data_IF_348147446929
#
_entry.id   IF_348147446929
#
_cell.length_a   1.000
_cell.length_b   1.000
_cell.length_c   1.000
_cell.angle_alpha   90.00
_cell.angle_beta   90.00
_cell.angle_gamma   90.00
#
_symmetry.space_group_name_H-M   'P 1'
#
loop_
_entity.id
_entity.type
_entity.pdbx_description
1 polymer ?
#
# COMPACT_ATOMS: atom_id res chain seq x y z
N UNK A 1 8.27 -22.13 -20.83
CA UNK A 1 9.79 -21.69 -20.55
C UNK A 1 10.64 -22.79 -21.61
N UNK A 2 9.75 -23.94 -20.85
CA UNK A 2 10.47 -25.34 -21.81
C UNK A 2 10.37 -25.22 -23.17
N UNK A 3 9.46 -24.70 -24.02
CA UNK A 3 9.35 -24.62 -25.43
C UNK A 3 10.15 -23.92 -26.26
N UNK A 4 10.79 -22.19 -25.44
CA UNK A 4 11.40 -21.48 -25.74
C UNK A 4 13.47 -22.57 -25.79
N UNK A 5 13.20 -23.24 -24.91
CA UNK A 5 14.49 -23.69 -24.60
C UNK A 5 15.12 -24.69 -25.52
N UNK A 6 13.59 -25.60 -25.87
CA UNK A 6 14.18 -27.03 -27.22
C UNK A 6 14.25 -25.95 -28.56
N UNK A 7 13.23 -24.72 -29.40
CA UNK A 7 14.09 -24.24 -29.97
C UNK A 7 15.36 -23.91 -30.29
N UNK A 8 15.62 -23.34 -29.08
CA UNK A 8 17.08 -22.47 -29.21
C UNK A 8 18.07 -24.26 -29.58
N UNK A 9 17.94 -25.35 -28.86
CA UNK A 9 18.58 -26.61 -29.33
C UNK A 9 18.58 -26.88 -30.38
N UNK A 10 17.29 -26.71 -30.73
CA UNK A 10 17.26 -27.27 -32.10
C UNK A 10 18.43 -26.09 -33.78
N UNK A 11 18.38 -25.18 -33.36
CA UNK A 11 19.02 -24.09 -33.66
C UNK A 11 20.52 -24.50 -33.87
N UNK A 12 20.90 -25.10 -32.32
CA UNK A 12 22.50 -24.72 -32.49
C UNK A 12 23.15 -25.91 -32.38
N UNK A 13 22.89 -27.56 -32.66
CA UNK A 13 23.27 -28.87 -32.97
C UNK A 13 22.91 -28.98 -34.61
N UNK A 14 24.08 -28.56 -35.01
CA UNK A 14 24.16 -29.83 -36.48
C UNK A 14 25.44 -28.83 -37.33
N UNK A 15 26.09 -29.56 -38.04
CA UNK A 15 26.75 -29.33 -39.31
C UNK A 15 26.75 -28.60 -40.31
N UNK A 16 28.11 -27.27 -40.38
CA UNK A 16 27.53 -26.05 -41.15
C UNK A 16 27.32 -26.25 -42.86
N UNK A 17 26.38 -27.29 -42.86
CA UNK A 17 25.89 -27.12 -44.23
C UNK A 17 24.96 -26.11 -44.79
N UNK A 18 25.27 -25.59 -45.87
CA UNK A 18 24.68 -24.77 -46.38
C UNK A 18 23.38 -24.51 -46.24
N UNK A 19 22.56 -26.16 -46.99
CA UNK A 19 21.07 -26.73 -47.31
C UNK A 19 20.63 -26.36 -45.44
N UNK A 20 21.46 -27.04 -44.95
CA UNK A 20 21.18 -27.40 -43.78
C UNK A 20 20.69 -25.56 -43.04
N UNK A 21 21.63 -24.58 -43.51
CA UNK A 21 21.52 -23.64 -42.77
C UNK A 21 20.07 -22.92 -43.48
N UNK A 22 19.57 -22.73 -44.53
CA UNK A 22 18.87 -22.57 -45.40
C UNK A 22 17.21 -23.16 -45.07
N UNK A 23 17.30 -24.06 -45.03
CA UNK A 23 15.73 -25.02 -44.38
C UNK A 23 15.51 -24.73 -42.88
N UNK A 24 16.39 -24.39 -41.68
CA UNK A 24 16.31 -23.44 -40.48
C UNK A 24 16.14 -22.11 -40.55
N UNK A 25 16.82 -21.29 -41.36
CA UNK A 25 15.96 -19.94 -41.65
C UNK A 25 14.50 -19.68 -42.17
N UNK A 26 13.98 -20.59 -43.36
CA UNK A 26 12.66 -20.63 -43.65
C UNK A 26 12.11 -21.29 -42.46
N UNK A 27 12.65 -22.23 -41.50
CA UNK A 27 11.70 -22.51 -40.81
C UNK A 27 11.59 -21.46 -39.44
N UNK A 28 12.27 -20.86 -39.55
CA UNK A 28 12.52 -19.83 -38.58
C UNK A 28 11.68 -18.35 -39.01
N UNK A 29 11.69 -18.19 -39.86
CA UNK A 29 10.88 -17.32 -40.88
C UNK A 29 9.04 -17.79 -40.54
N UNK A 30 8.56 -19.00 -41.08
CA UNK A 30 7.55 -19.32 -40.37
C UNK A 30 7.08 -19.61 -39.19
N UNK A 31 7.74 -19.49 -38.18
CA UNK A 31 7.62 -19.62 -36.62
C UNK A 31 7.50 -17.61 -36.91
N UNK A 32 8.32 -17.45 -37.05
CA UNK A 32 8.01 -15.93 -36.74
C UNK A 32 6.85 -14.72 -37.38
N UNK A 33 6.29 -15.19 -38.51
CA UNK A 33 4.94 -15.08 -39.57
C UNK A 33 3.98 -15.57 -38.56
N UNK A 34 3.64 -17.15 -38.14
CA UNK A 34 2.65 -17.71 -37.23
C UNK A 34 2.68 -16.75 -36.20
N UNK A 35 3.81 -16.64 -35.39
CA UNK A 35 3.95 -15.59 -34.01
C UNK A 35 3.03 -14.47 -34.28
N UNK A 36 3.49 -13.57 -35.31
CA UNK A 36 2.88 -12.22 -35.68
C UNK A 36 1.75 -11.98 -35.71
N UNK A 37 1.45 -13.77 -36.66
CA UNK A 37 -0.10 -13.87 -36.65
C UNK A 37 -0.81 -13.71 -35.99
N UNK A 38 -0.82 -15.00 -34.91
CA UNK A 38 -1.20 -15.11 -33.35
C UNK A 38 -1.23 -14.07 -32.80
N UNK A 39 -0.44 -12.59 -33.06
CA UNK A 39 -0.01 -11.82 -32.20
C UNK A 39 -1.40 -10.37 -33.05
N UNK A 40 -1.04 -10.77 -34.50
CA UNK A 40 -2.23 -9.58 -35.10
C UNK A 40 -3.65 -10.21 -34.77
N UNK A 41 -3.75 -11.16 -34.90
CA UNK A 41 -5.31 -11.76 -34.31
C UNK A 41 -5.79 -11.93 -33.75
N UNK A 42 -5.21 -11.95 -32.12
CA UNK A 42 -5.35 -11.90 -31.13
C UNK A 42 -6.12 -10.25 -30.66
N UNK A 43 -7.37 -10.18 -30.62
CA UNK A 43 -7.95 -8.86 -30.29
C UNK A 43 -6.94 -8.45 -29.47
N UNK A 44 -6.54 -7.18 -29.49
CA UNK A 44 -5.82 -6.35 -28.79
C UNK A 44 -6.82 -5.90 -27.64
N UNK A 45 -6.80 -6.59 -25.96
CA UNK A 45 -7.93 -6.31 -25.15
C UNK A 45 -7.93 -5.00 -25.07
N UNK A 46 -9.26 -4.01 -25.51
CA UNK A 46 -9.42 -3.07 -25.40
C UNK A 46 -9.41 -2.75 -23.96
N UNK A 47 -8.38 -2.54 -23.25
CA UNK A 47 -8.51 -2.11 -22.02
C UNK A 47 -9.44 -1.14 -21.72
N UNK A 48 -10.94 -0.81 -21.39
CA UNK A 48 -11.69 0.37 -21.09
C UNK A 48 -11.22 0.68 -19.50
N UNK A 49 -10.97 1.77 -19.09
CA UNK A 49 -9.95 1.91 -17.62
C UNK A 49 -11.49 2.00 -16.82
N UNK A 50 -12.69 2.11 -17.14
CA UNK A 50 -13.66 1.39 -16.24
C UNK A 50 -13.92 0.19 -15.75
N UNK A 51 -13.53 -0.76 -16.51
CA UNK A 51 -13.63 -2.21 -16.04
C UNK A 51 -12.66 -2.57 -15.23
N UNK A 52 -11.50 -1.89 -14.54
CA UNK A 52 -10.94 -2.36 -13.49
C UNK A 52 -11.07 -1.90 -12.32
N UNK A 53 -12.25 -1.21 -11.96
CA UNK A 53 -13.01 -0.93 -10.38
C UNK A 53 -13.47 -2.47 -9.88
N UNK A 54 -13.07 -3.17 -9.15
CA UNK A 54 -13.92 -4.37 -8.92
C UNK A 54 -15.45 -3.64 -7.98
N UNK A 55 -15.62 -3.11 -8.15
CA UNK A 55 -16.88 -2.28 -7.55
C UNK A 55 -17.46 -2.37 -8.14
N UNK A 56 -17.72 -2.91 -9.89
CA UNK A 56 -18.62 -3.33 -10.71
C UNK A 56 -19.50 -4.87 -10.41
N UNK A 57 -18.67 -5.28 -10.12
CA UNK A 57 -18.94 -7.01 -9.94
C UNK A 57 -20.17 -7.11 -8.62
N UNK A 58 -20.79 -7.90 -8.91
CA UNK A 58 -21.92 -8.69 -7.90
C UNK A 58 -21.40 -9.50 -6.67
N UNK A 59 -21.96 -8.81 -5.41
CA UNK A 59 -21.16 -9.55 -4.51
C UNK A 59 -22.14 -9.75 -3.66
N UNK A 60 -21.77 -11.01 -3.04
CA UNK A 60 -22.93 -11.27 -2.04
C UNK A 60 -22.55 -11.11 -0.39
N UNK A 61 -24.08 -10.55 0.01
CA UNK A 61 -24.35 -10.34 1.71
C UNK A 61 -23.87 -11.68 2.26
N UNK A 62 -22.61 -11.71 3.20
CA UNK A 62 -22.24 -12.72 3.73
C UNK A 62 -22.77 -12.44 5.06
N UNK A 63 -22.66 -11.23 5.90
CA UNK A 63 -23.20 -10.98 7.45
C UNK A 63 -22.97 -9.47 7.93
N UNK A 64 -23.00 -9.65 9.07
CA UNK A 64 -22.92 -8.42 9.31
C UNK A 64 -21.24 -8.40 10.20
N UNK A 65 -20.58 -7.53 10.39
CA UNK A 65 -19.55 -6.87 10.87
C UNK A 65 -19.69 -5.74 12.24
N UNK A 66 -19.47 -6.22 13.77
CA UNK A 66 -19.65 -4.88 14.70
C UNK A 66 -18.00 -4.12 14.62
N UNK A 67 -18.18 -3.52 15.56
CA UNK A 67 -16.66 -2.69 15.84
C UNK A 67 -16.50 -3.55 16.66
N UNK A 68 -14.81 -4.08 16.77
CA UNK A 68 -13.86 -4.52 17.59
C UNK A 68 -14.28 -6.00 17.43
N UNK A 69 -14.70 -6.41 16.51
CA UNK A 69 -14.99 -7.65 16.07
C UNK A 69 -14.53 -8.56 15.02
N UNK A 70 -13.56 -9.58 14.78
CA UNK A 70 -13.33 -10.30 13.92
C UNK A 70 -14.14 -11.27 13.27
N UNK A 71 -14.35 -11.47 12.03
CA UNK A 71 -15.42 -12.59 11.14
C UNK A 71 -14.33 -13.36 10.30
N UNK A 72 -14.77 -14.31 10.25
CA UNK A 72 -14.38 -15.51 9.18
C UNK A 72 -14.93 -15.74 8.03
N UNK A 73 -14.06 -16.03 7.11
CA UNK A 73 -15.14 -16.10 5.41
C UNK A 73 -14.00 -17.20 4.26
N UNK A 74 -14.14 -17.54 3.80
CA UNK A 74 -13.60 -18.15 2.50
C UNK A 74 -13.71 -17.51 1.49
N UNK A 75 -12.92 -17.68 0.29
CA UNK A 75 -12.80 -16.77 -0.91
C UNK A 75 -12.80 -17.90 -1.74
N UNK A 76 -13.49 -18.32 -2.50
CA UNK A 76 -13.58 -18.98 -4.21
C UNK A 76 -13.35 -18.01 -5.66
N UNK A 77 -13.24 -18.79 -6.16
CA UNK A 77 -12.81 -18.15 -7.79
C UNK A 77 -14.00 -17.27 -8.12
N UNK A 78 -13.29 -16.43 -8.90
CA UNK A 78 -14.20 -14.66 -9.00
C UNK A 78 -15.18 -14.40 -7.50
N UNK A 79 -15.25 -14.83 -6.21
CA UNK A 79 -15.83 -14.98 -5.04
C UNK A 79 -15.70 -13.31 -4.55
N UNK A 80 -16.89 -12.92 -4.21
CA UNK A 80 -16.50 -11.84 -2.99
C UNK A 80 -17.49 -11.99 -2.20
N UNK A 81 -16.94 -11.89 -1.37
CA UNK A 81 -17.34 -11.55 0.83
C UNK A 81 -18.20 -10.48 0.57
N UNK A 82 -19.15 -9.69 0.81
CA UNK A 82 -19.81 -8.35 1.53
C UNK A 82 -19.85 -8.44 3.05
N UNK A 83 -19.36 -7.87 3.92
CA UNK A 83 -20.03 -7.56 4.88
C UNK A 83 -20.58 -6.05 5.71
N UNK A 84 -21.55 -6.14 6.06
CA UNK A 84 -22.03 -4.76 6.78
C UNK A 84 -21.49 -4.53 8.32
N UNK A 85 -21.55 -3.19 8.10
CA UNK A 85 -21.54 -2.55 9.57
C UNK A 85 -22.10 -1.26 9.86
N UNK A 86 -22.61 -0.64 10.90
CA UNK A 86 -23.21 0.65 11.45
C UNK A 86 -22.09 1.87 11.42
N UNK A 87 -21.68 2.87 10.79
CA UNK A 87 -20.92 3.68 10.60
C UNK A 87 -21.46 4.74 10.78
N UNK A 88 -20.74 5.95 11.98
CA UNK A 88 -20.78 7.11 11.93
C UNK A 88 -20.53 8.26 11.21
N UNK A 89 -21.26 9.22 10.41
CA UNK A 89 -20.81 10.32 9.95
C UNK A 89 -19.09 11.12 10.63
N UNK A 90 -18.15 11.12 11.20
CA UNK A 90 -16.78 12.00 11.24
C UNK A 90 -16.12 10.70 12.08
N UNK A 91 -16.53 9.21 12.19
CA UNK A 91 -15.33 8.49 12.51
C UNK A 91 -14.34 8.28 11.63
N UNK A 92 -13.75 7.29 12.40
CA UNK A 92 -11.99 7.03 11.46
C UNK A 92 -12.67 4.93 12.12
N UNK A 93 -11.96 4.48 11.20
CA UNK A 93 -12.07 2.98 11.33
C UNK A 93 -10.68 2.19 10.34
N UNK A 94 -10.30 1.15 11.23
CA UNK A 94 -9.62 0.17 10.73
C UNK A 94 -10.69 -0.99 10.26
N UNK A 95 -9.96 -1.05 8.56
CA UNK A 95 -10.38 -2.96 8.54
C UNK A 95 -9.46 -3.48 7.43
N UNK A 96 -9.16 -4.37 8.52
CA UNK A 96 -8.11 -5.35 8.04
C UNK A 96 -8.44 -6.86 7.97
N UNK A 97 -7.71 -6.94 6.64
CA UNK A 97 -7.74 -8.76 6.13
C UNK A 97 -7.06 -9.26 6.47
N UNK A 98 -6.94 -10.86 6.83
CA UNK A 98 -5.52 -11.57 7.34
C UNK A 98 -6.20 -12.73 6.81
N UNK A 99 -5.22 -14.10 6.33
CA UNK A 99 -5.43 -15.12 5.49
C UNK A 99 -4.46 -16.05 4.57
N UNK A 100 -5.25 -17.12 4.39
CA UNK A 100 -4.36 -17.63 2.91
C UNK A 100 -4.18 -17.28 1.55
N UNK A 101 -4.55 -15.79 1.67
CA UNK A 101 -4.62 -14.89 -0.04
C UNK A 101 -4.37 -13.77 0.22
N UNK A 102 -3.88 -13.90 -1.21
CA UNK A 102 -3.47 -12.24 -1.52
C UNK A 102 -4.54 -11.21 -1.98
N UNK A 103 -4.95 -10.61 -0.86
CA UNK A 103 -6.44 -9.88 -0.91
C UNK A 103 -6.63 -9.05 -0.67
N UNK A 104 -7.93 -8.01 -1.73
CA UNK A 104 -8.33 -7.14 -1.62
C UNK A 104 -9.45 -6.62 -1.19
N UNK A 105 -9.81 -5.54 -0.36
CA UNK A 105 -10.37 -4.77 0.63
C UNK A 105 -10.64 -3.76 -0.01
N UNK A 106 -12.37 -3.43 -0.35
CA UNK A 106 -12.91 -2.03 -0.34
C UNK A 106 -13.76 -1.87 0.25
N UNK A 107 -14.25 -0.72 0.70
CA UNK A 107 -15.18 0.44 1.45
C UNK A 107 -16.29 0.88 0.59
N UNK A 108 -17.23 0.56 0.33
CA UNK A 108 -18.26 0.70 0.23
C UNK A 108 -19.58 1.93 1.09
N UNK A 109 -19.45 3.39 0.58
CA UNK A 109 -20.27 4.12 1.61
C UNK A 109 -21.80 3.80 1.48
N UNK A 110 -22.58 3.85 2.85
CA UNK A 110 -24.37 3.69 2.66
C UNK A 110 -25.07 4.42 1.08
N UNK A 111 -24.20 5.83 0.68
CA UNK A 111 -24.75 6.59 -0.06
C UNK A 111 -24.53 6.03 -1.83
N UNK A 112 -23.48 4.65 -2.08
CA UNK A 112 -22.96 5.01 -3.49
C UNK A 112 -23.09 3.55 -3.84
N UNK A 113 -22.63 3.46 -4.89
CA UNK A 113 -22.07 1.82 -5.57
C UNK A 113 -20.57 1.77 -5.48
N UNK A 114 -19.78 3.14 -5.18
CA UNK A 114 -18.96 3.09 -5.14
C UNK A 114 -17.60 2.86 -4.09
N UNK A 115 -16.80 2.36 -4.32
CA UNK A 115 -15.59 2.08 -3.11
C UNK A 115 -15.66 3.59 -2.54
N UNK A 116 -14.78 4.09 -1.44
CA UNK A 116 -14.15 5.48 -1.15
C UNK A 116 -12.99 5.06 -0.57
N UNK A 117 -12.51 3.97 -0.43
CA UNK A 117 -11.67 3.54 -0.42
C UNK A 117 -11.07 1.89 -0.94
N UNK A 118 -9.55 1.68 -1.15
CA UNK A 118 -9.27 0.08 -1.86
C UNK A 118 -7.67 -0.04 -1.63
N UNK A 119 -7.73 -1.19 -0.90
CA UNK A 119 -6.30 -1.87 -0.71
C UNK A 119 -6.42 -2.98 -1.27
N UNK A 120 -5.02 -3.42 -1.60
CA UNK A 120 -4.37 -4.68 -2.40
C UNK A 120 -3.47 -5.26 -1.84
N UNK A 121 -2.39 -4.78 -0.65
CA UNK A 121 -1.54 -5.40 -0.24
C UNK A 121 -0.72 -4.84 0.52
N UNK A 122 -1.29 -3.58 1.64
CA UNK A 122 -0.67 -2.64 2.35
C UNK A 122 -0.59 -3.45 3.60
N UNK A 123 -1.43 -4.37 3.96
CA UNK A 123 -1.53 -5.44 5.42
C UNK A 123 -0.11 -6.19 5.35
N UNK A 124 1.02 -6.29 4.91
CA UNK A 124 1.76 -7.01 4.83
C UNK A 124 1.54 -8.79 4.45
N UNK A 125 2.34 -9.37 3.99
CA UNK A 125 1.94 -10.83 3.49
C UNK A 125 0.71 -10.76 2.09
N UNK A 126 0.82 -9.67 1.40
CA UNK A 126 -0.09 -9.26 0.20
C UNK A 126 -1.45 -9.43 1.29
N UNK A 127 -1.33 -9.15 1.77
CA UNK A 127 -2.93 -8.57 3.13
C UNK A 127 -3.64 -7.11 3.06
N UNK A 128 -4.85 -7.30 2.53
CA UNK A 128 -5.24 -5.69 2.50
C UNK A 128 -5.66 -5.45 3.45
N UNK A 129 -5.53 -3.86 3.87
CA UNK A 129 -5.62 -2.87 5.15
C UNK A 129 -6.02 -1.83 4.71
N UNK A 130 -7.14 -1.13 5.32
CA UNK A 130 -7.82 0.23 4.94
C UNK A 130 -7.60 0.81 6.27
N UNK A 131 -6.40 1.50 6.28
CA UNK A 131 -6.38 2.32 7.82
C UNK A 131 -7.00 3.89 7.99
N UNK A 132 -7.32 3.82 9.21
CA UNK A 132 -7.61 5.52 9.38
C UNK A 132 -8.77 5.84 7.96
N UNK A 133 -9.76 5.36 8.29
CA UNK A 133 -10.86 5.48 6.94
C UNK A 133 -11.97 6.64 7.11
N UNK A 134 -11.58 7.49 6.78
CA UNK A 134 -12.84 8.85 7.51
C UNK A 134 -14.37 8.37 6.96
N UNK A 135 -15.03 8.13 7.47
CA UNK A 135 -16.51 8.00 7.32
C UNK A 135 -17.51 9.47 7.25
N UNK A 136 -17.84 9.12 6.23
CA UNK A 136 -18.77 11.15 5.49
C UNK A 136 -19.85 10.83 6.22
N UNK A 137 -20.34 9.59 6.13
CA UNK A 137 -22.02 9.31 6.19
C UNK A 137 -22.38 8.90 7.60
N UNK A 138 -23.43 8.49 8.02
CA UNK A 138 -23.68 8.13 8.88
C UNK A 138 -24.94 6.74 8.28
N UNK A 139 -24.66 5.39 8.48
CA UNK A 139 -25.40 4.53 7.78
C UNK A 139 -24.70 3.28 7.42
N UNK A 140 -25.11 2.00 6.87
CA UNK A 140 -24.53 0.67 6.65
C UNK A 140 -23.54 1.08 5.70
N UNK A 141 -22.63 0.84 5.75
CA UNK A 141 -21.54 0.45 5.20
C UNK A 141 -20.72 -0.55 4.73
N UNK A 142 -20.48 -0.97 3.61
CA UNK A 142 -20.26 -2.25 3.13
C UNK A 142 -18.73 -2.77 3.16
N UNK A 143 -18.64 -3.79 3.45
CA UNK A 143 -16.34 -4.09 3.49
C UNK A 143 -16.80 -5.16 2.53
N UNK A 144 -16.06 -5.09 1.34
CA UNK A 144 -15.97 -6.30 0.65
C UNK A 144 -14.48 -6.87 0.48
N UNK A 145 -14.22 -8.33 0.33
CA UNK A 145 -13.14 -8.91 0.73
C UNK A 145 -13.29 -9.66 -0.71
N UNK A 146 -11.88 -9.76 -1.82
CA UNK A 146 -11.97 -10.45 -2.44
C UNK A 146 -10.44 -11.04 -2.73
N UNK A 147 -10.14 -12.16 -3.58
CA UNK A 147 -8.68 -12.55 -4.39
C UNK A 147 -8.50 -11.07 -4.79
N UNK A 148 -7.27 -11.10 -5.57
CA UNK A 148 -6.17 -10.15 -6.02
C UNK A 148 -7.32 -9.69 -7.50
N UNK A 149 -7.87 -8.39 -6.88
CA UNK A 149 -8.34 -7.90 -7.40
C UNK A 149 -9.93 -8.28 -8.15
N UNK A 150 -10.18 -8.97 -7.64
CA UNK A 150 -11.45 -10.60 -8.05
C UNK A 150 -11.37 -11.07 -9.27
N UNK A 151 -10.43 -11.33 -9.46
CA UNK A 151 -9.42 -11.81 -10.87
C UNK A 151 -10.56 -13.38 -10.82
N UNK A 152 -10.74 -13.63 -12.12
CA UNK A 152 -11.28 -15.22 -11.93
C UNK A 152 -10.18 -16.13 -11.65
N UNK A 153 -8.93 -16.31 -11.88
CA UNK A 153 -7.94 -17.04 -12.23
C UNK A 153 -6.81 -17.19 -10.91
N UNK A 154 -7.10 -16.41 -9.92
CA UNK A 154 -6.42 -16.46 -8.81
C UNK A 154 -6.50 -15.91 -7.62
N UNK A 155 -6.50 -16.43 -6.53
CA UNK A 155 -6.06 -16.04 -4.83
C UNK A 155 -7.39 -16.64 -4.68
N UNK A 156 -7.61 -18.14 -4.19
CA UNK A 156 -8.80 -18.40 -3.15
C UNK A 156 -7.87 -18.90 -1.88
N UNK A 157 -8.68 -18.15 -0.85
CA UNK A 157 -8.25 -19.38 0.34
C UNK A 157 -9.67 -18.87 1.80
N UNK A 158 -8.89 -19.05 2.53
CA UNK A 158 -9.56 -18.84 3.73
C UNK A 158 -9.67 -17.26 4.89
N UNK A 159 -10.02 -16.71 5.52
CA UNK A 159 -9.56 -15.33 5.87
C UNK A 159 -10.14 -14.86 7.02
N UNK A 160 -9.84 -13.84 7.79
CA UNK A 160 -10.72 -12.75 9.03
C UNK A 160 -10.40 -12.03 8.34
N UNK A 161 -11.61 -11.08 8.74
CA UNK A 161 -11.68 -9.33 8.64
C UNK A 161 -12.05 -8.91 9.96
N UNK A 162 -11.55 -7.99 10.08
CA UNK A 162 -11.30 -7.17 11.47
C UNK A 162 -12.12 -5.94 10.71
N UNK A 163 -13.08 -5.03 12.40
CA UNK A 163 -13.09 -3.53 12.30
C UNK A 163 -12.68 -3.30 13.39
N UNK A 164 -12.17 -2.14 13.82
CA UNK A 164 -11.93 -1.29 14.83
C UNK A 164 -11.97 -0.16 14.23
N UNK A 165 -12.81 1.14 15.56
CA UNK A 165 -12.45 2.30 15.53
C UNK A 165 -10.78 2.35 15.24
N UNK A 166 -11.08 3.87 14.48
CA UNK A 166 -9.23 4.52 14.25
C UNK A 166 -9.60 5.79 15.49
N UNK A 167 -8.12 5.55 15.53
CA UNK A 167 -8.01 7.08 17.06
C UNK A 167 -7.53 7.70 15.23
N UNK A 168 -7.98 8.77 15.07
CA UNK A 168 -7.48 10.31 13.78
C UNK A 168 -6.95 11.31 14.89
N UNK A 169 -5.29 11.27 15.13
CA UNK A 169 -4.20 11.97 16.15
C UNK A 169 -4.14 13.33 15.73
N UNK A 170 -5.19 14.50 16.32
CA UNK A 170 -4.90 15.69 15.36
C UNK A 170 -3.04 16.03 15.58
N UNK A 171 -2.74 17.07 14.87
CA UNK A 171 -1.33 17.20 14.47
C UNK A 171 -0.77 18.52 15.66
N UNK A 172 0.15 17.49 16.79
CA UNK A 172 0.29 18.60 17.80
C UNK A 172 2.03 19.48 16.98
N UNK A 173 1.50 20.52 17.67
CA UNK A 173 2.95 21.81 17.60
C UNK A 173 4.47 20.83 18.05
N UNK A 174 5.20 20.82 17.27
CA UNK A 174 6.33 20.41 17.39
C UNK A 174 7.40 21.96 17.70
N UNK A 175 7.63 22.59 18.71
CA UNK A 175 8.69 23.82 18.24
C UNK A 175 9.88 23.68 18.09
N UNK A 176 10.61 24.28 17.58
CA UNK A 176 12.18 24.57 18.22
C UNK A 176 12.88 24.16 19.21
N UNK A 177 13.82 23.38 19.18
CA UNK A 177 14.17 22.84 20.47
C UNK A 177 13.38 21.83 21.42
N UNK A 178 12.65 21.92 20.77
CA UNK A 178 11.77 20.95 21.94
C UNK A 178 11.36 19.52 21.46
N UNK A 179 11.40 18.66 22.52
CA UNK A 179 11.12 17.19 22.35
C UNK A 179 9.79 16.46 22.75
N UNK A 180 9.45 15.83 21.93
CA UNK A 180 8.27 15.12 22.52
C UNK A 180 8.38 13.21 22.64
N UNK A 181 7.53 12.46 22.75
CA UNK A 181 6.93 11.63 22.62
C UNK A 181 5.88 10.48 22.23
N UNK A 182 5.86 9.58 21.80
CA UNK A 182 4.25 9.44 20.96
C UNK A 182 4.92 7.34 20.85
N UNK A 183 3.79 7.09 20.71
CA UNK A 183 3.91 5.35 20.14
C UNK A 183 2.65 5.75 18.98
N UNK A 184 3.65 4.71 17.89
CA UNK A 184 3.06 4.88 16.92
C UNK A 184 2.89 3.29 16.03
N UNK A 185 1.57 2.90 15.80
CA UNK A 185 1.96 1.63 14.82
C UNK A 185 1.82 2.00 13.02
N UNK A 186 1.36 0.84 12.42
CA UNK A 186 1.15 1.11 10.52
C UNK A 186 0.64 2.26 10.75
N UNK A 187 -0.84 2.46 11.48
CA UNK A 187 -2.17 2.79 11.49
C UNK A 187 -2.78 3.99 11.90
N UNK A 188 -1.98 4.37 13.39
CA UNK A 188 -1.74 5.69 14.27
C UNK A 188 -0.73 6.14 13.90
N UNK A 189 -0.27 6.44 12.64
CA UNK A 189 0.42 7.76 12.50
C UNK A 189 0.49 9.06 13.35
N UNK A 190 1.55 9.25 14.08
CA UNK A 190 1.45 10.62 14.74
C UNK A 190 2.13 11.47 13.36
N UNK A 191 1.17 12.52 13.87
CA UNK A 191 1.69 13.61 13.63
C UNK A 191 1.83 14.99 14.25
N UNK A 192 3.11 15.52 14.06
CA UNK A 192 3.60 17.34 14.70
C UNK A 192 3.06 18.12 13.41
N UNK A 193 2.53 19.14 13.95
CA UNK A 193 2.90 20.50 12.78
C UNK A 193 4.42 20.84 13.40
N UNK A 194 5.26 21.76 12.08
CA UNK A 194 6.27 22.00 12.56
C UNK A 194 6.33 23.14 11.89
N UNK A 195 6.58 24.64 12.53
CA UNK A 195 6.56 26.07 12.04
C UNK A 195 8.42 26.45 11.51
N UNK A 196 8.47 26.12 10.15
CA UNK A 196 9.51 25.99 9.23
C UNK A 196 9.89 27.97 9.11
N UNK A 197 10.81 28.75 9.44
CA UNK A 197 11.06 29.85 8.82
C UNK A 197 11.93 29.99 7.58
N UNK A 198 11.85 30.50 6.79
CA UNK A 198 12.70 31.02 5.49
C UNK A 198 14.37 30.80 5.83
N UNK A 199 15.16 30.02 4.95
CA UNK A 199 16.79 30.08 5.26
C UNK A 199 16.96 29.45 6.91
N UNK A 200 16.38 29.17 7.82
CA UNK A 200 16.57 28.55 8.70
C UNK A 200 17.02 27.29 8.44
N UNK A 201 17.80 26.46 9.26
CA UNK A 201 18.40 25.52 8.81
C UNK A 201 17.87 24.47 10.03
N UNK A 202 16.95 23.33 9.89
CA UNK A 202 16.52 22.41 10.68
C UNK A 202 16.87 21.12 10.97
N UNK A 203 16.92 19.80 11.65
CA UNK A 203 16.98 18.79 12.00
C UNK A 203 16.07 18.38 12.89
N UNK A 204 15.24 17.42 12.49
CA UNK A 204 14.13 16.83 12.97
C UNK A 204 15.09 14.70 13.02
N UNK A 205 14.82 14.67 14.62
CA UNK A 205 15.42 13.28 14.53
C UNK A 205 14.34 12.40 16.21
N UNK A 206 13.62 11.17 15.29
CA UNK A 206 13.06 10.44 15.79
C UNK A 206 14.01 9.29 15.90
N UNK A 207 13.79 9.09 17.80
CA UNK A 207 14.31 7.98 18.31
C UNK A 207 13.15 6.61 18.58
N UNK A 208 13.44 5.93 17.54
CA UNK A 208 12.70 4.53 18.09
C UNK A 208 12.77 3.66 20.00
N UNK A 209 12.30 2.89 20.45
CA UNK A 209 12.89 2.24 21.24
C UNK A 209 13.59 1.34 20.63
N UNK A 210 14.57 0.05 21.54
CA UNK A 210 15.27 -0.24 20.99
C UNK A 210 15.30 -1.88 20.87
N UNK A 211 15.81 -1.68 19.52
CA UNK A 211 15.35 -2.52 18.35
C UNK A 211 14.49 -2.66 17.40
N UNK A 212 13.46 -1.62 17.81
CA UNK A 212 12.11 -1.33 17.20
C UNK A 212 12.94 -0.17 16.09
N UNK A 213 12.34 -0.11 14.84
CA UNK A 213 11.47 0.28 13.59
C UNK A 213 10.79 1.69 13.75
N UNK A 214 10.65 2.56 13.56
CA UNK A 214 10.08 3.54 12.98
C UNK A 214 9.94 4.45 11.41
N UNK A 215 9.41 4.74 10.81
CA UNK A 215 9.49 5.59 9.44
C UNK A 215 9.07 6.92 9.65
N UNK A 216 9.39 8.25 9.27
CA UNK A 216 9.78 9.66 9.59
C UNK A 216 9.13 10.17 7.99
N UNK A 217 7.96 10.81 7.87
CA UNK A 217 8.23 11.77 6.39
C UNK A 217 7.63 13.26 6.88
N UNK A 218 8.20 13.84 6.29
CA UNK A 218 7.72 14.84 6.14
C UNK A 218 6.98 16.05 4.99
N UNK A 219 6.08 16.40 5.23
CA UNK A 219 4.95 16.49 4.32
C UNK A 219 4.51 17.94 4.23
N UNK A 220 4.04 18.69 2.80
CA UNK A 220 3.52 20.46 3.24
C UNK A 220 2.35 20.10 3.61
N UNK A 221 1.27 18.71 3.99
CA UNK A 221 -0.03 18.86 4.41
C UNK A 221 -0.35 17.35 4.26
N UNK A 222 -1.39 16.75 5.08
CA UNK A 222 -2.23 15.35 4.91
C UNK A 222 -2.30 15.01 4.25
N UNK A 223 -2.87 15.92 3.11
CA UNK A 223 -3.36 15.37 1.61
C UNK A 223 -2.34 15.16 0.62
N UNK A 224 -0.85 15.51 0.62
CA UNK A 224 0.24 15.68 0.02
C UNK A 224 0.73 13.82 0.08
N UNK A 225 0.23 13.48 -1.52
CA UNK A 225 0.75 12.77 -2.06
C UNK A 225 2.24 12.10 -2.29
N UNK A 226 2.90 13.05 -2.17
CA UNK A 226 4.84 13.20 -2.08
C UNK A 226 5.27 13.81 -1.10
N UNK A 227 5.68 13.28 -0.14
CA UNK A 227 6.63 14.17 1.05
C UNK A 227 7.97 15.08 0.45
N UNK A 228 8.24 16.19 1.30
CA UNK A 228 9.01 16.49 1.37
C UNK A 228 10.39 16.43 1.31
N UNK A 229 10.28 15.23 2.46
CA UNK A 229 11.83 14.71 2.82
C UNK A 229 10.98 13.29 3.70
N UNK A 230 11.28 12.16 3.31
CA UNK A 230 11.84 11.02 3.75
C UNK A 230 12.86 10.75 4.71
N UNK A 231 12.73 10.12 5.95
CA UNK A 231 13.33 9.49 7.48
C UNK A 231 15.26 9.21 6.44
N UNK A 232 16.28 9.38 6.47
CA UNK A 232 16.94 8.66 6.41
C UNK A 232 17.76 8.16 7.24
N UNK A 233 18.04 6.49 7.48
CA UNK A 233 18.26 5.79 8.48
C UNK A 233 19.56 6.23 9.07
N UNK A 234 19.95 6.53 9.81
CA UNK A 234 21.26 6.67 11.05
C UNK A 234 21.53 6.35 12.16
N UNK A 235 22.48 6.64 12.81
CA UNK A 235 22.63 6.27 14.40
C UNK A 235 23.06 7.39 15.33
N UNK A 236 22.44 6.98 16.20
CA UNK A 236 22.74 8.32 17.30
C UNK A 236 24.13 8.02 17.82
N UNK A 237 24.57 8.38 18.98
CA UNK A 237 26.22 8.59 19.67
C UNK A 237 26.17 7.37 20.50
N UNK A 238 25.33 6.73 21.12
CA UNK A 238 24.92 5.07 21.50
C UNK A 238 24.67 4.35 20.46
N UNK A 239 24.63 4.50 19.08
CA UNK A 239 24.40 3.54 18.09
C UNK A 239 23.32 2.69 18.12
N UNK A 240 22.83 3.53 18.50
CA UNK A 240 20.91 3.06 18.12
C UNK A 240 20.31 3.66 17.12
N UNK A 241 19.89 3.12 16.37
CA UNK A 241 18.89 3.33 14.90
C UNK A 241 17.89 4.94 15.49
N UNK A 242 18.17 5.95 14.31
CA UNK A 242 17.72 6.98 14.35
C UNK A 242 17.07 7.36 13.22
N UNK A 243 16.27 7.74 12.66
CA UNK A 243 15.60 8.77 12.04
C UNK A 243 15.61 9.57 11.92
N UNK A 244 16.55 10.23 10.83
CA UNK A 244 16.55 11.83 10.60
C UNK A 244 16.02 12.60 9.55
N UNK A 245 15.86 14.05 9.27
CA UNK A 245 15.14 14.71 8.17
C UNK A 245 15.71 16.10 8.75
N UNK A 246 16.66 16.25 7.91
CA UNK A 246 17.17 17.51 7.49
C UNK A 246 16.74 18.55 6.63
N UNK A 247 16.46 19.78 6.87
CA UNK A 247 16.34 20.66 5.38
C UNK A 247 16.83 22.00 5.75
N UNK A 248 16.11 22.97 4.41
CA UNK A 248 16.58 25.00 4.82
C UNK A 248 14.87 24.97 4.11
N UNK A 249 14.22 25.83 4.19
CA UNK A 249 12.96 26.41 3.67
C UNK A 249 13.42 27.50 2.65
N UNK A 250 12.85 27.68 1.68
CA UNK A 250 12.92 29.01 0.44
C UNK A 250 11.82 29.72 1.13
N UNK A 251 10.81 29.12 1.93
CA UNK A 251 9.37 30.49 2.38
C UNK A 251 8.84 30.11 3.86
N UNK A 252 8.48 30.87 4.75
CA UNK A 252 8.18 30.15 5.69
C UNK A 252 7.09 29.18 5.42
N UNK A 253 6.68 28.25 6.01
CA UNK A 253 5.66 27.72 6.12
C UNK A 253 5.47 26.72 7.53
N UNK A 254 4.22 26.38 7.39
CA UNK A 254 3.73 24.95 8.32
C UNK A 254 4.22 23.69 7.87
N UNK A 255 4.76 22.67 8.42
CA UNK A 255 5.25 21.43 7.37
C UNK A 255 4.51 20.58 8.47
N UNK A 256 4.12 19.35 8.27
CA UNK A 256 3.31 17.97 8.99
C UNK A 256 4.70 17.06 9.23
N UNK A 257 5.01 16.82 10.12
CA UNK A 257 5.75 15.23 9.98
C UNK A 257 4.64 14.33 10.23
N UNK A 258 4.96 13.42 9.84
CA UNK A 258 4.14 11.77 10.30
C UNK A 258 5.09 10.90 10.45
N UNK A 259 5.01 10.32 11.70
CA UNK A 259 6.19 9.23 12.33
C UNK A 259 5.06 7.80 12.37
N UNK A 260 5.37 6.39 11.72
CA UNK A 260 4.52 5.54 11.82
C UNK A 260 5.42 4.11 11.93
N UNK A 261 4.99 3.20 12.47
CA UNK A 261 5.38 1.80 12.53
C UNK A 261 5.53 1.02 11.41
N UNK A 262 6.22 -0.06 11.39
CA UNK A 262 5.96 -0.95 10.69
C UNK A 262 4.57 -1.83 9.90
N UNK A 263 4.36 -1.96 8.59
CA UNK A 263 3.04 -2.78 8.81
C UNK A 263 2.95 -4.17 9.24
N UNK A 264 2.35 -3.95 10.31
CA UNK A 264 1.95 -5.02 11.17
C UNK A 264 2.73 -5.49 12.14
N UNK A 265 3.76 -4.38 12.68
CA UNK A 265 4.36 -4.56 13.76
C UNK A 265 3.41 -4.19 14.79
N UNK A 266 4.03 -3.99 16.05
CA UNK A 266 2.95 -4.01 17.66
C UNK A 266 3.48 -2.54 17.08
N UNK A 267 2.94 -1.55 18.40
CA UNK A 267 2.86 -0.37 18.77
C UNK A 267 4.22 -0.17 19.20
N UNK A 268 5.10 1.07 18.37
CA UNK A 268 6.27 1.12 18.74
C UNK A 268 6.14 2.64 19.49
N UNK A 269 7.06 2.69 20.72
CA UNK A 269 7.20 3.94 21.37
C UNK A 269 8.43 4.76 20.98
N UNK A 270 8.26 5.69 20.65
CA UNK A 270 9.57 6.85 20.72
C UNK A 270 9.65 7.91 21.05
N UNK A 271 10.96 8.97 20.53
CA UNK A 271 10.86 10.08 20.93
C UNK A 271 11.43 10.68 19.49
N UNK A 272 10.46 11.92 19.39
CA UNK A 272 10.76 13.33 18.42
C UNK A 272 11.46 14.34 18.75
N UNK A 273 12.43 15.42 18.19
CA UNK A 273 13.05 16.51 18.72
C UNK A 273 12.95 16.98 16.93
N UNK A 274 12.70 18.20 17.36
CA UNK A 274 13.56 19.47 16.16
C UNK A 274 14.28 20.49 16.94
N UNK A 275 15.33 20.13 16.35
CA UNK A 275 16.77 21.42 16.43
C UNK A 275 16.58 22.23 15.69
N UNK A 276 17.62 23.16 15.80
CA UNK A 276 18.48 23.61 14.56
C UNK A 276 19.40 23.12 13.90
N UNK A 277 19.40 22.57 13.13
CA UNK A 277 20.67 22.08 11.93
C UNK A 277 21.82 22.95 12.60
N UNK A 278 23.02 22.05 12.68
CA UNK A 278 24.66 22.89 12.62
C UNK A 278 24.94 23.42 11.40
N UNK A 279 25.21 24.61 11.27
CA UNK A 279 25.33 25.17 9.79
C UNK A 279 26.34 24.78 9.29
N UNK A 280 26.79 24.01 8.13
CA UNK A 280 28.16 23.68 7.91
C UNK A 280 28.75 24.89 7.79
#
# INVERSE_FOLDING_TARGET
>A
MEFIIRIVRFVTRGDGSGRTMLIRLIGLIVIFVLVSIILRTRPTPTFNQTDFLPTQNAFAIVGTLAFDETVSGSIGEAERDAWQFEGESGQFVNLRVRGDLDSTLELIPPDGDAAIAIDFASGGDYQAFLCAQFLRFTGTYTAVVSGYLGLPDRDTGDYTLSLEPAVFEDARPLGMGERASGQTDTCDGDFFTIEVEIGDPYEIVVTPEEGEVVFARLMPSRTASEPIAVSVNGTNADGRAVEIITGTETVNRTLLLNIRGIVDAPPVEYTVSLNRAAGE
#
